data_IF_485579353550
#
_entry.id   IF_485579353550
#
_cell.length_a   1.000
_cell.length_b   1.000
_cell.length_c   1.000
_cell.angle_alpha   90.00
_cell.angle_beta   90.00
_cell.angle_gamma   90.00
#
_symmetry.space_group_name_H-M   'P 1'
#
loop_
_entity.id
_entity.type
_entity.pdbx_description
1 polymer ?
#
# COMPACT_ATOMS: atom_id res chain seq x y z
N UNK A 1 21.56 -2.96 7.26
CA UNK A 1 20.06 -2.57 7.72
C UNK A 1 19.64 -2.76 8.68
N UNK A 2 19.35 -1.40 9.63
CA UNK A 2 18.53 -1.42 11.05
C UNK A 2 17.43 -1.81 10.92
N UNK A 3 16.42 -2.82 11.53
CA UNK A 3 14.93 -2.85 11.24
C UNK A 3 14.78 -2.49 12.48
N UNK A 4 13.50 -2.32 12.69
CA UNK A 4 12.49 -1.52 13.90
C UNK A 4 12.61 -1.73 14.53
N UNK A 5 12.63 -3.42 15.14
CA UNK A 5 12.42 -4.09 16.45
C UNK A 5 14.31 -4.12 16.58
N UNK A 6 15.02 -4.40 15.39
CA UNK A 6 16.78 -3.99 16.01
C UNK A 6 16.95 -2.86 16.62
N UNK A 7 16.07 -1.47 16.27
CA UNK A 7 16.15 -0.57 16.82
C UNK A 7 15.60 -0.09 18.23
N UNK A 8 14.72 -1.62 18.90
CA UNK A 8 13.90 -1.51 20.10
C UNK A 8 12.46 -0.53 19.98
N UNK A 9 12.51 -0.41 18.26
CA UNK A 9 10.65 0.59 18.51
C UNK A 9 9.81 -0.07 18.95
N UNK A 10 8.80 0.29 19.39
CA UNK A 10 7.41 -1.02 19.71
C UNK A 10 6.61 -1.65 18.87
N UNK A 11 6.22 -2.68 19.52
CA UNK A 11 5.43 -3.21 17.94
C UNK A 11 4.28 -2.39 17.22
N UNK A 12 3.93 -1.75 17.73
CA UNK A 12 2.72 -0.39 17.37
C UNK A 12 3.22 0.41 16.28
N UNK A 13 4.79 0.23 16.43
CA UNK A 13 5.56 1.02 14.92
C UNK A 13 5.72 0.34 13.92
N UNK A 14 6.21 -1.37 14.27
CA UNK A 14 6.09 -2.23 13.13
C UNK A 14 4.48 -2.26 12.89
N UNK A 15 3.92 -2.12 13.41
CA UNK A 15 2.49 -2.48 12.99
C UNK A 15 1.62 -1.11 11.87
N UNK A 16 2.06 -0.08 12.25
CA UNK A 16 1.92 0.85 11.38
C UNK A 16 3.21 1.09 10.48
N UNK A 17 4.27 0.43 10.31
CA UNK A 17 4.96 0.08 9.09
C UNK A 17 4.33 -0.64 7.91
N UNK A 18 3.56 -1.78 8.71
CA UNK A 18 2.78 -2.36 7.65
C UNK A 18 1.82 -1.83 6.82
N UNK A 19 1.10 -0.97 8.47
CA UNK A 19 0.04 -0.52 7.54
C UNK A 19 0.12 0.57 6.34
N UNK A 20 1.24 1.44 6.55
CA UNK A 20 1.42 1.99 5.64
C UNK A 20 2.05 0.95 3.79
N UNK A 21 2.50 0.07 4.39
CA UNK A 21 2.87 -0.92 3.33
C UNK A 21 1.81 -1.60 2.64
N UNK A 22 0.64 -1.59 3.17
CA UNK A 22 -0.60 -2.06 2.46
C UNK A 22 -1.75 -1.08 2.15
N UNK A 23 -1.17 0.56 2.69
CA UNK A 23 -2.26 1.68 2.14
C UNK A 23 -1.42 2.05 1.08
N UNK A 24 0.31 1.60 0.93
CA UNK A 24 1.09 1.85 -0.34
C UNK A 24 0.79 0.51 -1.52
N UNK A 25 0.41 -0.60 -1.33
CA UNK A 25 0.30 -1.59 -2.18
C UNK A 25 -1.18 -1.71 -2.68
N UNK A 26 -2.27 -0.88 -2.16
CA UNK A 26 -3.65 -0.46 -2.50
C UNK A 26 -4.13 0.43 -3.04
N UNK A 27 -3.17 1.52 -2.99
CA UNK A 27 -2.89 2.88 -3.76
C UNK A 27 -2.23 2.53 -5.49
N UNK A 28 -1.73 1.65 -5.31
CA UNK A 28 -0.66 1.24 -6.56
C UNK A 28 0.22 2.12 -6.07
N UNK A 29 1.22 2.49 -5.13
CA UNK A 29 2.13 3.38 -5.28
C UNK A 29 3.72 2.71 -5.27
N UNK A 30 4.08 2.43 -6.71
CA UNK A 30 4.94 1.85 -7.56
C UNK A 30 6.50 2.09 -6.58
N UNK A 31 6.35 3.15 -6.06
CA UNK A 31 7.97 3.46 -5.64
C UNK A 31 7.95 3.85 -4.22
N UNK A 32 7.85 3.20 -3.19
CA UNK A 32 7.58 3.14 -2.11
C UNK A 32 8.67 2.13 -1.35
N UNK A 33 9.54 2.63 -1.49
CA UNK A 33 11.24 2.26 -1.17
C UNK A 33 11.96 2.49 -0.32
N UNK A 34 12.67 1.48 0.58
CA UNK A 34 12.77 1.89 2.12
C UNK A 34 13.97 3.68 2.61
N UNK A 35 13.98 3.89 1.33
CA UNK A 35 14.34 5.81 1.01
C UNK A 35 13.36 6.82 1.72
N UNK A 36 11.87 6.27 1.69
CA UNK A 36 10.75 6.67 2.02
C UNK A 36 10.20 6.78 2.83
N UNK A 37 10.78 5.87 4.15
CA UNK A 37 10.59 5.90 5.55
C UNK A 37 11.56 6.02 6.11
N UNK A 38 11.45 7.20 7.52
CA UNK A 38 12.00 7.84 8.25
C UNK A 38 11.77 7.19 9.50
N UNK A 39 12.79 7.54 10.45
CA UNK A 39 13.05 6.76 12.13
C UNK A 39 13.25 8.02 12.79
N UNK A 40 12.52 8.55 13.74
CA UNK A 40 12.58 9.36 14.77
C UNK A 40 13.31 9.05 15.71
N UNK A 41 14.00 9.56 15.94
CA UNK A 41 15.31 9.48 17.25
C UNK A 41 14.57 10.19 18.67
N UNK A 42 13.96 10.12 19.59
CA UNK A 42 13.01 10.83 20.63
C UNK A 42 14.13 11.21 21.85
N UNK A 43 13.85 12.46 22.19
CA UNK A 43 15.01 12.39 23.15
C UNK A 43 15.23 11.54 24.51
N UNK A 44 14.25 10.41 25.14
CA UNK A 44 13.89 9.44 26.12
C UNK A 44 14.63 8.32 25.29
N UNK A 45 15.39 8.15 24.12
CA UNK A 45 15.81 7.26 23.57
C UNK A 45 15.01 6.28 22.95
N UNK A 46 13.77 6.13 22.96
CA UNK A 46 12.36 5.79 21.95
C UNK A 46 12.43 6.09 20.43
N UNK A 47 11.98 5.24 19.78
CA UNK A 47 12.28 5.17 18.07
C UNK A 47 11.19 5.11 18.01
N UNK A 48 10.27 5.43 16.62
CA UNK A 48 9.03 5.75 16.21
C UNK A 48 9.46 6.03 14.96
N UNK A 49 8.29 5.00 13.92
CA UNK A 49 8.16 5.80 12.52
C UNK A 49 7.96 7.44 12.52
N UNK A 50 8.34 7.99 11.24
CA UNK A 50 8.36 9.26 11.20
C UNK A 50 7.04 9.54 10.42
N UNK A 51 6.04 10.14 10.25
CA UNK A 51 4.79 10.71 9.52
C UNK A 51 4.80 9.79 7.97
N UNK A 52 4.06 9.37 7.41
CA UNK A 52 4.11 9.00 6.03
C UNK A 52 4.53 9.66 5.13
N UNK A 53 5.25 10.20 4.30
CA UNK A 53 5.42 10.85 2.73
C UNK A 53 5.51 10.15 1.88
N UNK A 54 5.72 11.04 0.57
CA UNK A 54 6.42 10.57 -0.63
C UNK A 54 5.26 9.19 -1.00
N UNK A 55 3.69 9.04 -0.61
CA UNK A 55 2.96 8.48 -1.05
C UNK A 55 2.39 9.04 -2.22
N UNK A 56 2.66 8.26 -3.70
CA UNK A 56 2.26 8.71 -4.93
C UNK A 56 1.84 7.44 -5.32
N UNK A 57 0.20 7.52 -6.09
CA UNK A 57 -0.19 6.33 -7.28
C UNK A 57 0.16 6.64 -8.50
N UNK A 58 0.71 5.21 -9.12
CA UNK A 58 1.41 5.17 -10.53
C UNK A 58 -0.39 5.06 -11.23
N UNK A 59 -1.40 4.31 -10.97
CA UNK A 59 -2.51 3.86 -11.19
C UNK A 59 -2.87 4.92 -12.75
N UNK A 60 -3.20 6.41 -12.12
CA UNK A 60 -4.01 6.76 -12.80
C UNK A 60 -2.99 7.29 -14.41
N UNK A 61 -2.01 7.27 -14.10
CA UNK A 61 -1.11 7.41 -15.40
C UNK A 61 -0.61 6.46 -16.54
N UNK A 62 -0.55 5.08 -15.94
CA UNK A 62 -0.64 3.45 -16.99
C UNK A 62 -1.08 4.11 -18.11
N UNK A 63 0.29 4.40 -18.58
CA UNK A 63 -0.35 4.58 -20.49
C UNK A 63 -1.15 3.41 -21.12
N UNK A 64 -2.07 3.90 -21.00
CA UNK A 64 -2.82 2.60 -22.08
C UNK A 64 -2.15 3.46 -23.50
N UNK A 65 -1.97 2.13 -23.98
CA UNK A 65 -1.23 2.66 -25.75
C UNK A 65 -2.64 2.36 -26.76
N UNK A 66 -2.52 3.43 -27.55
CA UNK A 66 -3.53 2.53 -28.67
C UNK A 66 -4.52 1.54 -29.17
N UNK A 67 -3.36 0.62 -28.50
CA UNK A 67 -3.97 -0.46 -29.43
C UNK A 67 -4.27 -1.71 -28.26
N UNK A 68 -4.98 -1.03 -26.74
CA UNK A 68 -4.71 -1.93 -25.49
C UNK A 68 -3.90 -1.93 -24.74
N UNK A 69 -2.45 -2.46 -24.90
CA UNK A 69 -1.22 -3.16 -24.36
C UNK A 69 -0.83 -1.93 -23.54
N UNK A 70 -0.51 -2.21 -22.64
CA UNK A 70 0.85 -1.44 -22.04
C UNK A 70 2.47 -1.67 -22.43
N UNK A 71 2.63 -0.81 -23.21
CA UNK A 71 4.26 -0.90 -23.87
C UNK A 71 4.91 -0.65 -22.94
N UNK A 72 4.71 -0.57 -21.54
CA UNK A 72 6.48 -0.05 -21.22
C UNK A 72 6.41 -0.99 -19.64
N UNK A 73 8.12 -1.42 -19.59
CA UNK A 73 8.39 -1.53 -18.25
C UNK A 73 9.16 0.01 -17.18
N UNK A 74 7.86 0.55 -17.38
CA UNK A 74 7.98 1.71 -16.59
C UNK A 74 8.20 1.25 -14.98
N UNK A 75 8.00 0.36 -14.37
CA UNK A 75 7.94 0.02 -12.95
C UNK A 75 6.55 -0.17 -12.15
N UNK A 76 5.45 0.88 -12.85
CA UNK A 76 4.75 1.31 -12.41
C UNK A 76 3.10 0.04 -11.86
N UNK A 77 3.46 -1.21 -12.53
CA UNK A 77 2.88 -2.07 -12.45
C UNK A 77 3.26 -3.03 -11.05
N UNK A 78 4.30 -2.72 -10.48
CA UNK A 78 4.75 -3.47 -9.42
C UNK A 78 5.38 -2.63 -8.06
N UNK A 79 4.57 -3.04 -6.79
CA UNK A 79 5.11 -2.39 -5.28
C UNK A 79 7.10 -2.20 -5.57
N UNK A 80 7.46 -1.27 -4.82
CA UNK A 80 9.25 -1.14 -4.90
C UNK A 80 9.59 -2.51 -3.52
N UNK A 81 8.58 -2.79 -2.70
CA UNK A 81 8.73 -4.07 -1.62
C UNK A 81 8.02 -5.39 -1.57
N UNK A 82 8.46 -6.18 -1.80
CA UNK A 82 7.62 -7.27 -1.81
C UNK A 82 6.78 -7.94 -0.76
N UNK A 83 5.80 -8.14 -1.04
CA UNK A 83 4.68 -8.89 0.11
C UNK A 83 4.80 -10.42 -0.16
N UNK A 84 5.07 -10.82 0.09
CA UNK A 84 5.86 -12.88 0.87
C UNK A 84 5.88 -13.05 -0.53
N UNK A 85 7.23 -11.90 -1.36
CA UNK A 85 7.99 -12.40 -2.47
C UNK A 85 6.66 -12.25 -3.39
N UNK A 86 6.05 -11.64 -3.59
CA UNK A 86 5.08 -11.00 -5.15
C UNK A 86 5.66 -9.31 -4.56
N UNK A 87 4.99 -8.53 -6.22
CA UNK A 87 5.41 -7.42 -5.80
C UNK A 87 4.23 -6.67 -7.09
N UNK A 88 3.58 -7.73 -8.14
CA UNK A 88 2.77 -6.87 -8.92
C UNK A 88 1.64 -7.00 -8.42
N UNK A 89 1.31 -5.36 -8.59
CA UNK A 89 -0.27 -4.97 -7.78
C UNK A 89 -1.30 -6.39 -8.43
N UNK A 90 -2.80 -6.73 -7.42
CA UNK A 90 -3.54 -7.34 -8.28
C UNK A 90 -3.02 -8.60 -8.29
N UNK A 91 -2.03 -9.39 -7.21
CA UNK A 91 -1.36 -10.93 -7.33
C UNK A 91 -1.12 -11.04 -6.07
N UNK A 92 -0.94 -10.24 -5.08
CA UNK A 92 -0.46 -10.87 -3.98
C UNK A 92 -1.99 -11.34 -3.04
N UNK A 93 -2.11 -12.63 -3.04
CA UNK A 93 -3.03 -13.79 -2.57
C UNK A 93 -2.93 -14.01 -1.17
N UNK A 94 -3.49 -14.70 -0.80
CA UNK A 94 -3.44 -15.27 0.91
C UNK A 94 -2.60 -15.72 1.03
N UNK A 95 -2.05 -16.80 0.41
CA UNK A 95 -0.20 -17.34 0.56
C UNK A 95 1.09 -16.27 0.32
N UNK A 96 0.54 -15.39 -0.04
CA UNK A 96 1.54 -14.41 -0.20
C UNK A 96 1.47 -13.60 1.60
N UNK A 97 0.39 -12.79 1.86
CA UNK A 97 0.24 -12.68 2.84
C UNK A 97 0.36 -13.40 4.37
N UNK A 98 0.05 -14.81 4.34
CA UNK A 98 0.59 -16.06 5.14
C UNK A 98 2.30 -15.98 5.19
N UNK A 99 2.76 -16.07 4.09
CA UNK A 99 4.49 -15.92 3.94
C UNK A 99 4.76 -14.50 4.92
N UNK A 100 4.31 -13.43 4.32
CA UNK A 100 4.32 -12.16 4.56
C UNK A 100 4.70 -12.19 6.63
N UNK A 101 3.67 -12.80 6.69
CA UNK A 101 3.37 -12.67 8.44
C UNK A 101 4.30 -13.22 8.89
N UNK A 102 5.05 -14.81 8.21
CA UNK A 102 5.64 -15.50 8.91
C UNK A 102 7.38 -14.81 9.26
N UNK A 103 7.50 -14.02 7.76
CA UNK A 103 8.47 -13.07 7.71
C UNK A 103 8.74 -11.82 8.75
N UNK A 104 7.91 -11.61 8.71
CA UNK A 104 7.48 -10.11 9.45
C UNK A 104 7.40 -10.92 10.72
N UNK A 105 7.51 -11.99 10.85
CA UNK A 105 6.66 -12.14 12.49
C UNK A 105 5.81 -11.03 13.23
N UNK A 106 4.63 -10.98 12.33
CA UNK A 106 3.40 -10.58 13.30
C UNK A 106 2.04 -11.61 13.19
N UNK A 107 1.17 -10.70 13.79
CA UNK A 107 0.06 -12.23 13.82
C UNK A 107 -0.38 -11.89 12.71
N UNK A 108 -0.31 -13.37 11.89
CA UNK A 108 -1.35 -13.24 10.97
C UNK A 108 -2.75 -13.75 10.59
N UNK A 109 -3.63 -13.89 11.79
CA UNK A 109 -5.16 -13.38 11.92
C UNK A 109 -5.23 -11.71 11.95
N UNK A 110 -4.22 -10.83 12.47
CA UNK A 110 -4.13 -9.28 12.66
C UNK A 110 -4.18 -8.96 11.48
N UNK A 111 -2.72 -9.82 10.90
CA UNK A 111 -2.51 -8.90 9.81
C UNK A 111 -3.73 -9.25 7.92
N UNK A 112 -4.41 -10.40 8.26
CA UNK A 112 -5.59 -10.63 7.63
C UNK A 112 -6.39 -9.57 7.35
N UNK A 113 -6.68 -9.26 8.97
CA UNK A 113 -7.91 -8.56 9.19
C UNK A 113 -7.80 -7.62 8.77
N UNK A 114 -6.36 -6.66 9.02
CA UNK A 114 -6.06 -5.43 8.65
C UNK A 114 -6.02 -5.15 7.16
N UNK A 115 -5.68 -6.12 6.22
CA UNK A 115 -5.63 -5.92 4.79
C UNK A 115 -6.95 -5.70 4.45
N UNK A 116 -8.03 -6.89 4.80
CA UNK A 116 -9.41 -6.68 4.51
C UNK A 116 -10.24 -5.38 5.27
N UNK A 117 -9.40 -4.46 6.16
CA UNK A 117 -10.55 -3.57 6.75
C UNK A 117 -10.28 -2.70 6.18
N UNK A 118 -8.55 -2.31 5.25
CA UNK A 118 -8.40 -1.60 4.49
C UNK A 118 -8.62 -1.61 2.99
N UNK A 119 -9.62 -2.61 2.47
CA UNK A 119 -10.00 -2.74 1.35
C UNK A 119 -11.10 -2.25 1.37
N UNK A 120 -11.73 -1.77 2.37
CA UNK A 120 -13.00 -1.19 2.21
C UNK A 120 -13.05 0.19 2.80
N UNK A 121 -11.90 0.37 3.59
CA UNK A 121 -11.81 1.58 4.12
C UNK A 121 -11.53 2.44 3.23
N UNK A 122 -10.29 2.10 2.63
CA UNK A 122 -9.73 3.28 1.78
C UNK A 122 -10.56 3.61 0.63
N UNK A 123 -11.50 2.95 -0.05
CA UNK A 123 -12.44 3.88 -1.17
C UNK A 123 -13.15 4.84 -1.22
N UNK A 124 -14.18 4.29 0.79
CA UNK A 124 -14.68 5.47 1.01
C UNK A 124 -13.79 7.21 1.84
N UNK A 125 -12.30 6.35 2.26
CA UNK A 125 -11.97 7.85 2.61
C UNK A 125 -11.62 8.53 1.21
N UNK A 126 -11.55 8.25 0.16
CA UNK A 126 -10.97 8.26 -1.34
C UNK A 126 -12.24 9.47 -1.33
N UNK A 127 -13.21 8.70 -1.59
CA UNK A 127 -14.64 9.34 -2.20
C UNK A 127 -15.10 11.06 -0.95
N UNK A 128 -14.54 10.79 0.45
CA UNK A 128 -14.68 11.82 0.78
C UNK A 128 -14.33 12.68 0.95
N UNK A 129 -12.24 12.42 0.55
CA UNK A 129 -11.62 13.18 0.30
C UNK A 129 -11.67 13.95 -0.89
N UNK A 130 -12.57 13.54 -1.81
CA UNK A 130 -12.63 14.20 -3.32
C UNK A 130 -13.61 14.91 -3.45
N UNK A 131 -14.91 14.87 -2.45
CA UNK A 131 -15.76 16.11 -2.11
C UNK A 131 -15.69 16.95 -1.35
N UNK A 132 -14.46 16.56 -0.33
CA UNK A 132 -13.98 18.23 0.71
C UNK A 132 -13.10 18.39 -0.12
N UNK A 133 -12.78 18.37 -1.08
CA UNK A 133 -11.00 18.90 -1.60
C UNK A 133 -11.58 19.00 -3.22
N UNK A 134 -12.90 19.06 -3.43
CA UNK A 134 -13.02 19.40 -4.92
C UNK A 134 -13.00 20.55 -5.09
N UNK A 135 -12.77 21.72 -4.34
CA UNK A 135 -12.38 22.84 -5.31
C UNK A 135 -10.57 23.44 -5.41
N UNK A 136 -10.29 22.47 -4.93
CA UNK A 136 -8.71 22.45 -4.83
C UNK A 136 -8.25 21.05 -6.22
N UNK A 137 -8.85 20.34 -6.25
CA UNK A 137 -9.31 19.44 -7.21
C UNK A 137 -9.77 19.94 -9.08
N UNK A 138 -10.49 21.05 -8.81
CA UNK A 138 -11.21 21.73 -9.93
C UNK A 138 -11.52 20.57 -10.76
N UNK A 139 -11.14 20.91 -12.30
CA UNK A 139 -12.09 20.43 -13.59
C UNK A 139 -10.71 19.07 -13.83
N UNK A 140 -10.26 18.51 -13.00
CA UNK A 140 -8.82 17.47 -13.15
C UNK A 140 -9.61 16.18 -13.44
N UNK A 141 -9.54 15.29 -13.87
CA UNK A 141 -9.79 13.59 -14.17
C UNK A 141 -9.17 12.80 -13.86
N UNK A 142 -8.34 13.19 -12.76
CA UNK A 142 -7.15 12.23 -11.93
C UNK A 142 -8.02 11.54 -11.20
N UNK A 143 -9.28 11.98 -9.96
CA UNK A 143 -9.94 11.79 -9.00
C UNK A 143 -10.65 9.96 -9.70
N UNK A 144 -11.07 10.56 -10.82
CA UNK A 144 -12.37 9.83 -11.43
C UNK A 144 -11.18 8.40 -11.84
N UNK A 145 -10.30 8.75 -12.42
CA UNK A 145 -9.40 8.11 -13.15
C UNK A 145 -8.85 6.89 -11.85
N UNK A 146 -8.47 7.40 -10.32
CA UNK A 146 -7.95 7.19 -9.55
C UNK A 146 -8.40 6.20 -9.01
N UNK A 147 -9.92 6.70 -8.59
CA UNK A 147 -10.56 6.40 -7.66
C UNK A 147 -11.13 4.50 -7.80
N UNK A 148 -11.22 4.67 -9.56
CA UNK A 148 -12.02 3.35 -10.09
C UNK A 148 -10.82 1.96 -10.31
N UNK A 149 -9.83 2.80 -10.02
CA UNK A 149 -8.42 1.72 -10.51
C UNK A 149 -7.94 1.12 -8.92
N UNK A 150 -8.22 2.05 -7.78
CA UNK A 150 -7.99 1.93 -6.46
C UNK A 150 -9.23 1.06 -5.73
N UNK A 151 -10.26 1.40 -6.28
CA UNK A 151 -11.24 0.19 -5.83
C UNK A 151 -11.24 -1.00 -6.77
N UNK A 152 -11.14 -0.89 -7.56
CA UNK A 152 -10.78 -2.60 -8.43
C UNK A 152 -9.53 -3.28 -7.90
N UNK A 153 -8.25 -2.38 -6.98
CA UNK A 153 -7.49 -3.23 -6.60
C UNK A 153 -7.90 -3.81 -5.37
N UNK A 154 -8.26 -2.76 -4.59
CA UNK A 154 -9.14 -3.10 -3.19
C UNK A 154 -9.57 -4.24 -3.44
N UNK A 155 -11.08 -4.36 -4.21
CA UNK A 155 -11.77 -5.76 -4.83
C UNK A 155 -10.91 -6.75 -4.92
N UNK A 156 -10.20 -7.16 -5.74
CA UNK A 156 -8.92 -7.77 -6.27
C UNK A 156 -8.65 -8.63 -5.13
N UNK A 157 -8.04 -7.66 -4.13
CA UNK A 157 -7.35 -7.98 -2.78
C UNK A 157 -8.10 -8.52 -1.73
N UNK A 158 -9.37 -7.98 -2.11
CA UNK A 158 -10.01 -8.64 -1.21
C UNK A 158 -10.28 -10.22 -1.62
N UNK A 159 -10.98 -10.60 -2.93
CA UNK A 159 -10.87 -12.02 -3.61
C UNK A 159 -9.24 -12.90 -3.07
N UNK A 160 -8.91 -12.46 -3.71
CA UNK A 160 -7.10 -12.54 -3.16
C UNK A 160 -6.98 -13.42 -1.84
N UNK A 161 -7.75 -12.58 -1.55
CA UNK A 161 -7.39 -12.75 -0.17
C UNK A 161 -8.16 -14.12 0.91
N UNK A 162 -9.76 -13.94 0.46
CA UNK A 162 -10.53 -14.93 0.73
C UNK A 162 -10.24 -16.11 0.14
N UNK A 163 -9.98 -16.33 -0.88
CA UNK A 163 -9.53 -18.01 -1.60
C UNK A 163 -8.08 -18.21 -0.91
N UNK A 164 -7.70 -19.28 -0.14
CA UNK A 164 -6.90 -20.39 -0.05
C UNK A 164 -6.52 -21.21 -1.03
N UNK A 165 -5.60 -21.07 -1.79
CA UNK A 165 -4.96 -21.59 -3.28
C UNK A 165 -4.43 -22.55 -2.75
#
# INVERSE_FOLDING_TARGET
MKTLREARAPETEVQKFIEGLIGNYLLGAADAHGKNYSILHLPDGRVQLAPFYDIASGLPYEHVSNDGFPKKNDGLRKAAMSIGGERQFGRVSSKHWSRFAREAKIDEEWLRMTVSAMTYALPIAMAEVFENESEAIGNSELPSKLYQKVEHLCATTQTLLAHDL
#
